data_IF_535088860610
#
_entry.id   IF_535088860610
#
_cell.length_a   1.000
_cell.length_b   1.000
_cell.length_c   1.000
_cell.angle_alpha   90.00
_cell.angle_beta   90.00
_cell.angle_gamma   90.00
#
_symmetry.space_group_name_H-M   'P 1'
#
loop_
_entity.id
_entity.type
_entity.pdbx_description
1 polymer ?
#
# COMPACT_ATOMS: atom_id res chain seq x y z
N UNK A 1 -14.59 -11.55 2.57
CA UNK A 1 -13.62 -12.01 3.17
C UNK A 1 -12.90 -10.67 3.41
N UNK A 2 -12.38 -9.84 2.29
CA UNK A 2 -11.60 -8.66 2.26
C UNK A 2 -12.45 -7.77 2.81
N UNK A 3 -13.61 -7.38 2.55
CA UNK A 3 -14.31 -6.60 2.79
C UNK A 3 -14.63 -7.20 4.76
N UNK A 4 -14.95 -8.06 5.15
CA UNK A 4 -15.24 -8.76 6.03
C UNK A 4 -13.96 -8.26 7.24
N UNK A 5 -12.79 -8.86 6.77
CA UNK A 5 -11.57 -7.89 7.40
C UNK A 5 -11.68 -6.42 7.52
N UNK A 6 -11.72 -5.88 6.56
CA UNK A 6 -11.49 -4.13 6.50
C UNK A 6 -12.39 -3.90 7.89
N UNK A 7 -13.82 -4.35 8.04
CA UNK A 7 -14.47 -3.75 8.63
C UNK A 7 -14.35 -4.30 9.96
N UNK A 8 -13.82 -5.59 10.58
CA UNK A 8 -13.56 -5.99 11.81
C UNK A 8 -12.00 -4.94 12.38
N UNK A 9 -11.36 -4.92 11.15
CA UNK A 9 -9.75 -4.11 11.48
C UNK A 9 -10.76 -2.63 12.02
N UNK A 10 -11.21 -2.15 11.61
CA UNK A 10 -11.55 -0.77 11.73
C UNK A 10 -12.25 -0.86 12.89
N UNK A 11 -13.37 -1.52 13.38
CA UNK A 11 -14.25 -2.05 14.62
C UNK A 11 -12.92 -1.83 15.55
N UNK A 12 -12.14 -2.98 15.22
CA UNK A 12 -10.68 -3.27 16.28
C UNK A 12 -10.41 -1.83 16.90
N UNK A 13 -9.95 -0.76 15.48
CA UNK A 13 -9.01 0.22 15.74
C UNK A 13 -10.15 1.49 16.80
N UNK A 14 -11.36 1.67 16.93
CA UNK A 14 -12.34 2.17 17.19
C UNK A 14 -12.25 1.63 18.58
N UNK A 15 -12.68 0.70 18.56
CA UNK A 15 -12.56 -0.40 20.23
C UNK A 15 -11.39 0.29 21.32
N UNK A 16 -10.01 0.36 20.29
CA UNK A 16 -8.30 0.66 20.91
C UNK A 16 -8.64 2.02 21.22
N UNK A 17 -9.81 2.88 20.79
CA UNK A 17 -9.50 4.37 20.56
C UNK A 17 -10.18 4.55 22.13
N UNK A 18 -11.14 4.03 21.81
CA UNK A 18 -12.64 4.32 23.15
C UNK A 18 -11.73 3.63 23.97
N UNK A 19 -10.89 2.59 23.88
CA UNK A 19 -10.10 1.85 25.80
C UNK A 19 -8.89 2.63 25.87
N UNK A 20 -8.61 3.73 25.24
CA UNK A 20 -7.34 4.71 25.32
C UNK A 20 -5.73 3.74 24.99
N UNK A 21 -6.16 2.55 24.41
CA UNK A 21 -5.02 1.74 24.16
C UNK A 21 -4.26 1.71 22.55
N UNK A 22 -3.12 1.50 22.86
CA UNK A 22 -2.43 1.85 21.57
C UNK A 22 -3.29 0.71 20.64
N UNK A 23 -3.14 1.35 19.29
CA UNK A 23 -3.59 0.42 18.40
C UNK A 23 -2.63 -0.27 17.57
N UNK A 24 -2.21 -1.73 17.97
CA UNK A 24 -1.18 -2.11 16.56
C UNK A 24 -1.97 -3.34 15.66
N UNK A 25 -1.23 -2.68 14.40
CA UNK A 25 -1.65 -3.33 13.16
C UNK A 25 -1.76 -4.66 12.93
N UNK A 26 -0.62 -5.67 13.57
CA UNK A 26 -0.16 -7.07 13.57
C UNK A 26 -1.18 -8.04 14.45
N UNK A 27 -1.51 -7.21 15.65
CA UNK A 27 -2.46 -7.54 16.50
C UNK A 27 -3.57 -7.66 16.08
N UNK A 28 -4.39 -6.82 15.57
CA UNK A 28 -5.30 -6.34 14.90
C UNK A 28 -5.68 -7.49 13.73
N UNK A 29 -4.69 -7.41 12.76
CA UNK A 29 -4.48 -8.13 11.91
C UNK A 29 -4.52 -10.30 12.00
N UNK A 30 -4.35 -10.27 13.37
CA UNK A 30 -4.16 -11.52 13.86
C UNK A 30 -5.79 -12.08 14.70
N UNK A 31 -5.82 -10.93 15.23
CA UNK A 31 -7.47 -11.30 15.63
C UNK A 31 -8.89 -11.12 14.35
N UNK A 32 -8.89 -10.50 13.83
CA UNK A 32 -9.39 -10.57 12.38
C UNK A 32 -9.38 -11.61 11.73
N UNK A 33 -8.36 -12.33 11.47
CA UNK A 33 -7.76 -13.90 11.37
C UNK A 33 -8.53 -14.72 11.52
N UNK A 34 -8.34 -14.59 12.98
CA UNK A 34 -9.02 -16.06 13.91
C UNK A 34 -10.40 -15.69 13.98
N UNK A 35 -11.36 -14.25 13.78
CA UNK A 35 -12.79 -14.48 13.53
C UNK A 35 -13.18 -14.60 12.49
N UNK A 36 -12.35 -14.67 11.17
CA UNK A 36 -12.92 -15.01 9.77
C UNK A 36 -13.23 -16.65 9.85
N UNK A 37 -11.91 -17.24 10.60
CA UNK A 37 -11.61 -18.45 10.41
C UNK A 37 -12.37 -19.18 11.41
N UNK A 38 -12.99 -18.69 12.24
CA UNK A 38 -14.12 -19.30 13.09
C UNK A 38 -15.32 -19.26 12.59
N UNK A 39 -15.47 -18.22 11.74
CA UNK A 39 -17.03 -18.47 10.68
C UNK A 39 -16.66 -19.01 10.06
N UNK A 40 -16.15 -19.08 8.89
CA UNK A 40 -15.74 -20.41 8.18
C UNK A 40 -14.33 -20.53 8.00
N UNK A 41 -13.63 -22.35 8.74
CA UNK A 41 -12.47 -22.60 8.59
C UNK A 41 -11.45 -22.45 6.68
N UNK A 42 -12.49 -23.00 5.91
CA UNK A 42 -11.80 -23.22 4.52
C UNK A 42 -11.57 -21.43 4.10
N UNK A 43 -12.02 -20.54 4.84
CA UNK A 43 -11.66 -19.02 4.22
C UNK A 43 -10.30 -19.13 3.88
N UNK A 44 -9.23 -19.75 4.75
CA UNK A 44 -7.97 -19.90 4.81
C UNK A 44 -7.25 -20.82 3.48
N UNK A 45 -8.14 -21.50 2.77
CA UNK A 45 -7.86 -21.62 1.38
C UNK A 45 -8.20 -21.15 0.35
N UNK A 46 -8.84 -19.85 0.53
CA UNK A 46 -9.07 -18.99 -0.35
C UNK A 46 -8.23 -17.87 -0.74
N UNK A 47 -7.81 -17.49 -1.96
CA UNK A 47 -6.75 -17.07 -2.72
C UNK A 47 -7.30 -15.41 -1.89
N UNK A 48 -7.85 -14.94 -1.95
CA UNK A 48 -8.78 -13.72 -1.32
C UNK A 48 -8.33 -13.64 -0.41
N UNK A 49 -8.33 -14.25 0.82
CA UNK A 49 -7.83 -14.14 2.43
C UNK A 49 -6.39 -14.32 2.48
N UNK A 50 -5.51 -15.02 1.48
CA UNK A 50 -4.06 -15.05 1.51
C UNK A 50 -3.41 -13.70 1.11
N UNK A 51 -4.07 -13.75 -0.13
CA UNK A 51 -3.82 -11.64 -0.80
C UNK A 51 -4.10 -11.09 0.25
N UNK A 52 -5.20 -11.00 0.34
CA UNK A 52 -5.50 -9.36 1.50
C UNK A 52 -4.50 -9.45 3.11
N UNK A 53 -4.52 -10.80 3.45
CA UNK A 53 -3.69 -11.00 4.94
C UNK A 53 -1.86 -10.29 4.97
N UNK A 54 -1.60 -11.00 3.55
CA UNK A 54 0.04 -11.30 3.16
C UNK A 54 0.15 -10.05 2.60
N UNK A 55 -0.69 -9.04 1.91
CA UNK A 55 -0.62 -7.66 1.51
C UNK A 55 -0.41 -6.61 2.57
N UNK A 56 -1.21 -6.96 3.75
CA UNK A 56 -1.03 -6.11 5.48
C UNK A 56 0.53 -6.59 5.96
N UNK A 57 0.80 -7.55 6.01
CA UNK A 57 2.11 -8.19 6.32
C UNK A 57 3.07 -7.63 5.92
N UNK A 58 2.67 -7.18 4.25
CA UNK A 58 4.09 -6.99 3.45
C UNK A 58 4.15 -5.47 3.89
N UNK A 59 3.21 -4.47 3.88
CA UNK A 59 3.21 -3.19 4.69
C UNK A 59 3.96 -3.45 5.72
N UNK A 60 3.51 -4.01 6.81
CA UNK A 60 3.60 -3.97 8.35
C UNK A 60 5.07 -4.13 8.53
N UNK A 61 5.92 -5.53 7.87
CA UNK A 61 7.00 -5.85 8.00
C UNK A 61 8.24 -5.58 7.15
N UNK A 62 7.73 -5.81 5.49
CA UNK A 62 8.91 -5.49 4.61
C UNK A 62 8.95 -3.79 4.21
N UNK A 63 7.86 -3.06 4.25
CA UNK A 63 7.96 -1.68 4.03
C UNK A 63 8.57 -1.06 4.77
N UNK A 64 8.80 -1.29 6.09
CA UNK A 64 9.73 -0.40 7.34
C UNK A 64 11.12 -0.55 6.68
N UNK A 65 11.38 -2.05 6.28
CA UNK A 65 12.80 -2.70 6.18
C UNK A 65 13.29 -2.35 4.41
N UNK A 66 12.79 -1.99 3.95
CA UNK A 66 12.56 -1.11 2.56
C UNK A 66 13.41 -0.20 2.96
N UNK A 67 12.47 0.76 3.25
CA UNK A 67 12.28 2.24 3.90
C UNK A 67 13.87 2.65 4.62
N UNK A 68 14.40 1.74 5.69
CA UNK A 68 15.65 2.12 5.86
C UNK A 68 16.93 1.66 4.53
N UNK A 69 16.84 0.62 4.20
CA UNK A 69 17.13 0.30 3.01
C UNK A 69 17.78 1.47 1.81
N UNK A 70 16.68 1.45 1.18
CA UNK A 70 16.87 2.33 0.02
C UNK A 70 16.83 4.22 0.40
N UNK A 71 15.87 4.35 1.32
CA UNK A 71 15.53 5.52 1.57
C UNK A 71 16.84 6.47 2.69
N UNK A 72 17.21 5.45 3.42
CA UNK A 72 18.34 5.65 4.58
C UNK A 72 17.76 6.81 5.51
N UNK A 73 18.50 7.01 6.30
CA UNK A 73 18.01 7.64 7.83
C UNK A 73 16.48 8.97 7.14
N UNK A 74 15.61 8.50 7.06
CA UNK A 74 14.03 9.41 6.83
C UNK A 74 13.90 10.10 7.41
N UNK A 75 14.01 10.46 8.63
CA UNK A 75 13.90 11.08 10.28
C UNK A 75 14.84 12.11 9.90
N UNK A 76 16.39 11.87 9.44
CA UNK A 76 17.20 13.25 8.95
C UNK A 76 16.74 13.74 7.99
N UNK A 77 16.03 13.25 7.10
CA UNK A 77 15.16 13.64 5.76
C UNK A 77 14.36 14.61 5.95
N UNK A 78 13.54 13.73 6.88
CA UNK A 78 12.97 14.51 7.10
C UNK A 78 12.74 15.79 8.00
N UNK A 79 14.05 15.77 9.08
CA UNK A 79 14.01 16.88 9.80
C UNK A 79 14.68 18.24 8.98
N UNK A 80 15.37 17.86 8.19
CA UNK A 80 16.58 18.73 6.61
C UNK A 80 15.21 19.38 6.00
N UNK A 81 14.37 18.51 5.96
CA UNK A 81 13.55 18.91 4.63
C UNK A 81 12.40 19.89 5.67
N UNK A 82 11.84 19.51 7.10
CA UNK A 82 11.20 20.34 7.85
C UNK A 82 11.92 21.94 8.65
N UNK A 83 12.97 21.48 8.07
CA UNK A 83 14.17 23.11 8.62
C UNK A 83 13.79 23.76 7.44
N UNK A 84 14.26 23.34 6.45
CA UNK A 84 14.79 24.00 5.62
C UNK A 84 13.16 24.82 5.10
N UNK A 85 11.82 23.92 5.13
CA UNK A 85 10.52 24.31 5.19
C UNK A 85 9.97 25.51 6.37
N UNK A 86 10.71 25.90 7.51
CA UNK A 86 11.17 27.00 8.30
C UNK A 86 11.52 27.82 8.20
N UNK A 87 13.03 27.55 7.30
CA UNK A 87 13.19 28.81 7.11
C UNK A 87 13.43 29.83 5.81
N UNK A 88 12.12 28.54 4.53
CA UNK A 88 12.06 29.36 3.82
C UNK A 88 10.50 30.26 4.13
N UNK A 89 9.84 29.79 5.36
CA UNK A 89 8.20 30.26 5.51
C UNK A 89 9.04 31.48 6.04
N UNK A 90 10.08 31.63 7.02
CA UNK A 90 10.33 32.72 8.17
C UNK A 90 11.22 34.04 6.37
N UNK A 91 12.02 33.35 5.49
CA UNK A 91 12.40 34.30 4.42
C UNK A 91 11.31 34.60 3.98
N UNK A 92 10.73 35.89 4.01
CA UNK A 92 9.59 36.19 3.02
C UNK A 92 9.60 36.47 1.74
N UNK A 93 11.18 36.40 1.42
CA UNK A 93 11.25 36.47 -0.13
C UNK A 93 11.55 35.22 -1.01
N UNK A 94 11.04 34.34 -0.63
CA UNK A 94 10.91 33.26 -1.90
C UNK A 94 10.63 33.15 -2.70
N UNK A 95 11.42 33.18 -3.95
CA UNK A 95 10.58 33.41 -5.21
C UNK A 95 10.02 32.27 -5.56
N UNK A 96 9.04 32.50 -6.33
CA UNK A 96 8.53 30.68 -7.02
C UNK A 96 9.15 29.52 -7.26
N UNK A 97 9.92 29.70 -7.73
CA UNK A 97 11.28 28.86 -7.87
C UNK A 97 11.15 27.89 -7.00
N UNK A 98 11.51 28.61 -5.36
CA UNK A 98 11.96 27.72 -4.22
C UNK A 98 10.43 26.76 -3.91
N UNK A 99 9.77 27.55 -4.19
CA UNK A 99 8.05 27.12 -4.00
C UNK A 99 8.31 25.67 -4.60
N UNK A 100 8.56 25.42 -6.02
CA UNK A 100 7.94 24.98 -6.98
C UNK A 100 8.64 23.46 -6.74
N UNK A 101 10.27 24.17 -6.32
CA UNK A 101 11.25 23.07 -5.71
C UNK A 101 10.60 22.38 -4.84
N UNK A 102 10.99 22.61 -3.91
CA UNK A 102 10.29 22.20 -2.36
C UNK A 102 8.72 21.51 -2.84
N UNK A 103 7.48 21.97 -3.50
CA UNK A 103 6.38 20.64 -3.66
C UNK A 103 7.12 19.97 -4.75
N UNK A 104 8.17 19.71 -5.57
CA UNK A 104 8.38 18.74 -6.37
C UNK A 104 9.18 17.92 -5.90
N UNK A 105 9.81 18.26 -4.89
CA UNK A 105 10.76 17.30 -3.89
C UNK A 105 9.74 16.30 -3.15
N UNK A 106 8.57 16.97 -2.66
CA UNK A 106 7.60 15.98 -2.08
C UNK A 106 6.85 15.17 -2.43
N UNK A 107 6.56 15.74 -3.99
CA UNK A 107 5.97 14.69 -4.67
C UNK A 107 6.73 13.63 -4.89
N UNK A 108 8.41 13.80 -5.41
CA UNK A 108 8.86 12.62 -5.88
C UNK A 108 9.23 11.72 -4.16
N UNK A 109 9.40 12.62 -2.89
CA UNK A 109 9.22 11.67 -1.49
C UNK A 109 8.09 10.70 -1.74
N UNK A 110 7.13 11.19 -1.92
CA UNK A 110 5.16 10.38 -1.70
C UNK A 110 5.31 9.70 -3.04
N UNK A 111 5.92 9.98 -4.21
CA UNK A 111 6.07 8.54 -4.99
C UNK A 111 7.23 7.11 -4.60
N UNK A 112 8.06 7.91 -4.62
CA UNK A 112 9.08 7.19 -4.46
C UNK A 112 8.62 5.91 -3.08
N UNK A 113 7.71 6.79 -1.73
CA UNK A 113 7.58 5.61 -0.97
C UNK A 113 5.85 4.97 -1.21
N UNK A 114 5.15 5.34 -2.16
CA UNK A 114 4.23 4.87 -3.14
C UNK A 114 4.74 3.78 -3.49
N UNK A 115 5.95 3.58 -3.97
CA UNK A 115 6.67 2.85 -5.00
C UNK A 115 7.18 1.41 -4.00
N UNK A 116 7.28 1.62 -2.63
CA UNK A 116 8.43 1.00 -2.09
C UNK A 116 7.13 0.31 -1.10
N UNK A 117 6.11 0.99 -1.10
CA UNK A 117 4.48 0.15 -0.78
C UNK A 117 4.60 -1.23 -1.30
N UNK A 118 4.10 -0.42 -2.63
CA UNK A 118 3.89 -1.59 -3.97
C UNK A 118 4.80 -2.40 -4.06
N UNK A 119 6.26 -2.44 -4.17
CA UNK A 119 6.90 -3.53 -4.02
C UNK A 119 6.87 -4.53 -2.46
N UNK A 120 6.36 -3.94 -1.68
CA UNK A 120 6.71 -4.39 -0.62
C UNK A 120 5.48 -5.20 -0.52
N UNK A 121 4.49 -5.10 -1.12
CA UNK A 121 2.62 -5.88 -1.43
C UNK A 121 3.29 -6.84 -2.03
N UNK A 122 4.44 -6.61 -3.45
CA UNK A 122 4.10 -7.27 -4.03
C UNK A 122 5.21 -8.11 -3.96
N UNK A 123 6.62 -8.05 -3.25
CA UNK A 123 7.60 -9.30 -2.71
C UNK A 123 6.57 -10.20 -1.92
N UNK A 124 5.69 -9.87 -1.02
CA UNK A 124 4.94 -10.27 -0.19
C UNK A 124 3.73 -11.66 -0.97
N UNK A 125 3.37 -11.08 -1.74
CA UNK A 125 2.25 -11.70 -2.45
C UNK A 125 2.69 -12.52 -3.86
N UNK A 126 3.52 -12.11 -4.59
CA UNK A 126 4.31 -12.63 -5.35
C UNK A 126 4.17 -14.53 -5.49
N UNK A 127 4.15 -15.13 -4.51
CA UNK A 127 4.37 -16.69 -4.19
C UNK A 127 2.76 -16.96 -4.27
N UNK A 128 2.01 -16.40 -3.68
CA UNK A 128 0.43 -16.72 -3.67
C UNK A 128 0.14 -16.34 -4.82
N UNK A 129 0.04 -15.22 -5.98
CA UNK A 129 -0.44 -14.75 -7.13
C UNK A 129 0.33 -15.90 -8.13
N UNK A 130 1.45 -16.35 -7.81
CA UNK A 130 2.57 -17.67 -8.54
C UNK A 130 1.44 -18.60 -8.40
N UNK A 131 1.05 -19.01 -7.20
CA UNK A 131 0.61 -20.39 -7.12
C UNK A 131 -1.12 -20.46 -7.23
N UNK A 132 -1.87 -19.35 -7.65
CA UNK A 132 -3.19 -19.08 -7.88
C UNK A 132 -3.10 -18.97 -9.85
N UNK A 133 -2.64 -18.35 -9.77
CA UNK A 133 -3.00 -17.83 -11.13
C UNK A 133 -1.75 -17.97 -12.39
N UNK A 134 -0.25 -18.58 -11.97
CA UNK A 134 0.55 -19.42 -12.76
C UNK A 134 1.21 -17.94 -13.25
N UNK A 135 0.84 -16.75 -13.11
CA UNK A 135 1.62 -15.88 -13.94
C UNK A 135 1.85 -14.69 -12.77
N UNK A 136 3.04 -13.63 -13.28
CA UNK A 136 3.61 -12.81 -12.43
C UNK A 136 2.98 -11.56 -13.30
N UNK A 137 2.54 -10.12 -12.82
CA UNK A 137 2.20 -9.23 -13.51
C UNK A 137 3.26 -8.51 -13.43
N UNK A 138 4.30 -7.92 -14.55
CA UNK A 138 5.42 -7.51 -14.41
C UNK A 138 5.39 -6.26 -14.07
N UNK A 139 3.99 -5.37 -14.66
CA UNK A 139 4.00 -4.01 -14.65
C UNK A 139 2.96 -4.11 -13.41
N UNK A 140 2.94 -4.74 -12.30
CA UNK A 140 1.58 -4.41 -11.34
C UNK A 140 2.42 -3.62 -10.74
N UNK A 141 3.57 -3.36 -10.13
CA UNK A 141 3.99 -2.26 -9.12
C UNK A 141 3.67 -0.70 -9.96
N UNK A 142 4.27 -0.57 -11.66
CA UNK A 142 4.04 0.86 -12.02
C UNK A 142 2.33 1.00 -11.94
N UNK A 143 1.45 -0.02 -12.37
CA UNK A 143 -0.27 0.17 -12.46
C UNK A 143 -0.32 0.61 -11.03
N UNK A 144 -0.15 0.00 -9.84
CA UNK A 144 -0.34 0.51 -8.33
C UNK A 144 0.12 1.97 -7.84
N UNK A 145 1.38 2.32 -8.50
CA UNK A 145 1.94 3.58 -8.30
C UNK A 145 1.03 4.82 -8.96
N UNK A 146 -0.03 4.62 -9.74
CA UNK A 146 -0.47 5.16 -10.36
C UNK A 146 -2.10 5.24 -10.47
N UNK A 147 -2.27 3.90 -10.00
CA UNK A 147 -3.84 3.12 -9.25
C UNK A 147 -3.84 3.73 -8.25
N UNK A 148 -2.97 3.71 -7.45
CA UNK A 148 -3.44 3.97 -5.81
C UNK A 148 -3.98 5.33 -5.18
N UNK A 149 -3.18 6.44 -6.01
CA UNK A 149 -4.25 7.75 -5.80
C UNK A 149 -5.39 8.13 -6.32
N UNK A 150 -5.77 7.31 -7.33
CA UNK A 150 -7.14 7.29 -7.85
C UNK A 150 -7.64 6.76 -7.61
N UNK A 151 -7.81 5.73 -7.13
CA UNK A 151 -9.01 4.67 -6.64
C UNK A 151 -9.10 5.63 -5.39
N UNK A 152 -8.23 6.60 -4.54
CA UNK A 152 -9.28 7.06 -3.51
C UNK A 152 -9.83 8.11 -3.72
N UNK A 153 -9.31 9.05 -4.75
CA UNK A 153 -10.41 10.16 -4.83
C UNK A 153 -11.67 9.42 -5.74
N UNK A 154 -11.46 8.22 -6.52
CA UNK A 154 -12.82 7.62 -6.90
C UNK A 154 -13.46 6.80 -6.24
N UNK A 155 -13.23 6.41 -4.42
CA UNK A 155 -14.38 5.79 -3.40
C UNK A 155 -14.73 7.52 -2.38
N UNK A 156 -13.73 8.24 -2.72
CA UNK A 156 -14.07 9.33 -2.16
C UNK A 156 -15.41 10.52 -2.60
N UNK A 157 -15.06 10.47 -4.46
CA UNK A 157 -16.17 11.05 -5.24
C UNK A 157 -17.33 10.15 -5.39
N UNK A 158 -16.97 9.00 -5.68
CA UNK A 158 -18.12 7.88 -5.76
C UNK A 158 -19.34 7.90 -4.39
N UNK A 159 -18.46 8.04 -3.62
CA UNK A 159 -19.42 8.01 -2.21
C UNK A 159 -20.43 9.01 -1.90
N UNK A 160 -19.57 10.38 -2.08
CA UNK A 160 -20.41 11.62 -2.21
C UNK A 160 -21.27 11.37 -2.97
N UNK A 161 -20.86 10.86 -4.47
CA UNK A 161 -22.29 11.12 -5.60
C UNK A 161 -23.46 10.17 -5.10
N UNK A 162 -22.98 8.63 -4.60
CA UNK A 162 -24.20 8.15 -3.50
C UNK A 162 -25.12 8.40 -2.87
N UNK A 163 -24.20 9.44 -1.81
CA UNK A 163 -24.98 10.09 -0.93
C UNK A 163 -26.15 11.62 -1.30
N UNK A 164 -25.57 12.22 -2.27
CA UNK A 164 -26.13 13.04 -2.64
C UNK A 164 -27.08 12.61 -3.55
N UNK A 165 -27.19 11.72 -4.36
CA UNK A 165 -28.11 10.34 -5.09
C UNK A 165 -29.40 10.63 -4.63
N UNK A 166 -29.50 10.71 -3.30
CA UNK A 166 -30.90 10.37 -2.56
C UNK A 166 -31.41 11.37 -2.60
N UNK A 167 -30.64 12.96 -2.59
CA UNK A 167 -31.64 14.10 -2.41
C UNK A 167 -31.65 14.79 -3.59
N UNK A 168 -29.99 14.86 -4.50
CA UNK A 168 -30.11 15.75 -5.36
C UNK A 168 -29.35 14.89 -6.59
N UNK A 169 -30.28 14.38 -7.64
CA UNK A 169 -30.24 13.47 -8.60
C UNK A 169 -29.52 13.84 -9.72
N UNK A 170 -29.43 15.34 -10.03
CA UNK A 170 -29.24 16.17 -11.42
C UNK A 170 -27.57 15.93 -10.44
N UNK A 171 -27.11 16.55 -9.42
CA UNK A 171 -25.76 16.81 -8.99
C UNK A 171 -24.69 15.29 -9.23
N UNK A 172 -25.49 14.22 -8.85
CA UNK A 172 -24.76 12.93 -8.34
C UNK A 172 -24.62 12.33 -10.11
N UNK A 173 -25.12 13.23 -10.65
CA UNK A 173 -24.93 12.33 -11.63
C UNK A 173 -23.61 12.96 -12.81
N UNK A 174 -23.22 14.07 -12.53
CA UNK A 174 -22.17 14.91 -13.18
C UNK A 174 -21.19 14.23 -12.05
N UNK A 175 -21.58 14.06 -10.85
CA UNK A 175 -20.52 13.54 -9.92
C UNK A 175 -20.22 11.60 -10.77
N UNK A 176 -21.04 10.79 -10.74
CA UNK A 176 -21.01 9.87 -11.60
C UNK A 176 -20.45 9.58 -12.48
N UNK A 177 -20.53 11.34 -13.63
CA UNK A 177 -19.76 11.12 -15.15
C UNK A 177 -18.35 11.16 -14.87
N UNK A 178 -18.01 12.15 -13.48
CA UNK A 178 -15.93 11.93 -13.37
C UNK A 178 -15.66 11.09 -12.69
N UNK A 179 -16.22 10.12 -12.20
CA UNK A 179 -16.33 8.56 -11.37
C UNK A 179 -16.16 7.97 -12.66
N UNK A 180 -16.79 7.56 -13.86
CA UNK A 180 -16.79 7.30 -15.16
C UNK A 180 -15.38 7.39 -15.95
N UNK A 181 -15.04 9.03 -15.94
CA UNK A 181 -13.90 9.27 -16.66
C UNK A 181 -12.92 8.70 -15.89
N UNK A 182 -12.60 8.70 -14.69
CA UNK A 182 -11.41 8.06 -13.68
C UNK A 182 -11.32 6.48 -14.12
N UNK A 183 -12.50 5.96 -14.22
CA UNK A 183 -12.36 4.78 -14.12
C UNK A 183 -12.22 4.14 -15.82
N UNK A 184 -12.40 4.67 -16.81
CA UNK A 184 -12.43 4.97 -18.39
C UNK A 184 -10.97 5.03 -18.40
N UNK A 185 -10.43 5.59 -17.84
CA UNK A 185 -8.91 5.96 -17.71
C UNK A 185 -7.76 5.48 -17.18
N UNK A 186 -8.61 4.57 -16.46
CA UNK A 186 -8.10 3.26 -15.46
C UNK A 186 -8.07 2.27 -17.04
N UNK A 187 -9.12 1.70 -17.15
CA UNK A 187 -9.22 0.85 -18.10
C UNK A 187 -8.46 0.83 -19.39
N UNK A 188 -8.06 2.15 -20.10
CA UNK A 188 -7.21 2.62 -21.08
C UNK A 188 -6.02 1.77 -20.26
N UNK A 189 -5.54 2.58 -19.75
CA UNK A 189 -3.83 2.24 -18.92
C UNK A 189 -4.08 0.71 -18.72
N UNK A 190 -4.91 -0.11 -18.35
CA UNK A 190 -4.73 -1.26 -17.88
C UNK A 190 -4.38 -2.50 -19.13
N UNK A 191 -5.15 -1.86 -20.28
CA UNK A 191 -5.09 -1.91 -21.99
C UNK A 191 -3.78 -1.77 -22.39
N UNK A 192 -3.56 -0.51 -22.12
CA UNK A 192 -2.21 -0.39 -23.15
C UNK A 192 -0.92 -0.93 -22.11
N UNK A 193 -1.08 -1.15 -21.29
CA UNK A 193 0.25 -2.38 -20.27
C UNK A 193 -0.08 -3.61 -20.99
N UNK A 194 -1.23 -4.23 -21.13
CA UNK A 194 -1.19 -5.39 -21.94
C UNK A 194 -1.22 -5.73 -23.14
N UNK A 195 -0.54 -4.55 -23.87
CA UNK A 195 -0.39 -4.70 -25.25
C UNK A 195 1.52 -4.48 -25.02
N UNK A 196 2.14 -4.66 -24.65
CA UNK A 196 3.01 -4.48 -24.10
C UNK A 196 3.53 -6.20 -23.82
N UNK A 197 4.69 -6.15 -25.22
CA UNK A 197 4.72 -7.73 -25.46
C UNK A 197 5.79 -8.36 -23.93
N UNK A 198 6.01 -8.06 -22.76
CA UNK A 198 6.28 -8.64 -21.51
C UNK A 198 5.25 -8.43 -20.62
N UNK A 199 3.98 -8.40 -20.72
CA UNK A 199 3.04 -7.89 -20.07
C UNK A 199 2.61 -9.09 -18.41
N UNK A 200 3.30 -10.23 -18.74
CA UNK A 200 2.73 -10.83 -17.66
C UNK A 200 4.11 -12.51 -17.97
N UNK A 201 4.78 -13.40 -17.15
CA UNK A 201 5.68 -13.82 -17.02
C UNK A 201 4.55 -15.19 -16.71
N UNK A 202 4.65 -16.39 -17.56
CA UNK A 202 3.77 -17.17 -17.72
C UNK A 202 5.21 -18.29 -16.84
N UNK A 203 5.21 -18.91 -15.42
CA UNK A 203 6.12 -19.50 -14.62
C UNK A 203 5.93 -20.90 -14.67
N UNK A 204 4.29 -20.92 -14.58
CA UNK A 204 3.65 -22.28 -14.21
C UNK A 204 3.57 -22.20 -12.39
N UNK A 205 2.67 -23.38 -12.44
CA UNK A 205 2.96 -23.69 -10.71
C UNK A 205 3.67 -24.09 -9.59
N UNK A 206 4.18 -22.65 -9.03
CA UNK A 206 5.49 -23.49 -8.28
C UNK A 206 5.27 -24.64 -6.86
N UNK A 207 6.23 -25.59 -6.56
CA UNK A 207 6.11 -26.84 -5.64
C UNK A 207 5.87 -25.71 -4.67
N UNK A 208 4.91 -26.83 -3.37
CA UNK A 208 4.74 -25.67 -1.98
C UNK A 208 6.47 -25.71 -1.51
N UNK A 209 6.98 -26.57 -1.39
CA UNK A 209 8.33 -26.70 -1.01
C UNK A 209 9.30 -25.41 -1.31
N UNK A 210 8.84 -24.48 -2.41
CA UNK A 210 9.71 -23.77 -3.00
C UNK A 210 8.93 -22.28 -2.48
N UNK A 211 7.74 -22.32 -2.04
CA UNK A 211 7.15 -21.38 -1.66
C UNK A 211 7.62 -21.31 -0.31
N UNK A 212 7.63 -22.44 0.78
CA UNK A 212 7.76 -21.96 1.86
C UNK A 212 9.64 -21.84 2.24
N UNK A 213 10.18 -22.11 1.17
CA UNK A 213 11.72 -21.82 1.27
C UNK A 213 11.95 -19.76 1.12
N UNK A 214 11.10 -19.49 -0.04
CA UNK A 214 11.07 -17.95 -0.10
C UNK A 214 10.52 -17.38 1.11
N UNK A 215 9.84 -18.06 1.71
CA UNK A 215 8.93 -16.97 2.79
C UNK A 215 10.12 -16.97 3.77
N UNK A 216 11.00 -18.67 4.24
CA UNK A 216 12.01 -18.45 5.26
C UNK A 216 13.15 -17.34 4.73
N UNK A 217 13.73 -17.26 3.24
CA UNK A 217 14.54 -16.62 2.91
C UNK A 217 14.09 -15.07 3.67
N UNK A 218 12.72 -14.51 2.61
CA UNK A 218 12.22 -13.22 3.42
C UNK A 218 12.28 -13.27 4.98
N UNK A 219 11.96 -13.85 5.88
CA UNK A 219 11.64 -14.14 6.86
C UNK A 219 13.51 -13.36 7.28
N UNK A 220 14.26 -14.13 7.08
CA UNK A 220 15.55 -14.21 7.57
C UNK A 220 16.32 -12.95 7.31
N UNK A 221 15.93 -12.56 5.70
CA UNK A 221 16.65 -11.31 5.38
C UNK A 221 16.37 -10.01 6.40
N UNK A 222 14.66 -9.96 6.34
CA UNK A 222 13.99 -8.82 7.57
C UNK A 222 14.57 -9.20 9.11
N UNK A 223 15.10 -10.08 9.48
CA UNK A 223 15.94 -10.24 10.42
C UNK A 223 16.92 -9.97 10.71
N UNK A 224 17.97 -10.44 9.98
CA UNK A 224 18.99 -9.90 9.17
C UNK A 224 19.21 -8.06 9.45
N UNK A 225 18.46 -7.64 8.49
CA UNK A 225 17.96 -5.80 8.71
C UNK A 225 17.93 -5.51 9.88
N UNK A 226 17.21 -6.13 10.38
CA UNK A 226 16.55 -5.63 11.75
C UNK A 226 17.53 -5.82 12.90
N UNK A 227 18.17 -6.93 12.75
CA UNK A 227 19.87 -6.88 13.93
C UNK A 227 20.54 -5.81 13.46
N UNK A 228 20.78 -5.33 12.12
CA UNK A 228 21.45 -4.49 11.72
C UNK A 228 21.40 -3.18 12.02
N UNK A 229 20.17 -2.89 12.17
CA UNK A 229 19.92 -1.45 12.76
C UNK A 229 19.41 -1.45 14.14
N UNK A 230 19.42 -2.24 14.75
CA UNK A 230 19.90 -2.61 16.69
C UNK A 230 20.95 -1.99 17.13
N UNK A 231 22.15 -2.83 15.76
CA UNK A 231 23.52 -2.63 16.13
C UNK A 231 24.08 -1.41 16.21
N UNK A 232 23.95 -0.42 15.39
CA UNK A 232 24.00 1.44 15.02
C UNK A 232 23.51 1.98 16.88
N UNK A 233 23.91 1.56 18.14
CA UNK A 233 23.78 3.02 18.79
C UNK A 233 24.29 4.53 18.57
N UNK A 234 22.65 5.24 18.28
CA UNK A 234 23.01 6.47 17.71
C UNK A 234 24.37 7.17 18.71
N UNK A 235 25.33 7.72 17.85
CA UNK A 235 25.56 8.62 18.61
C UNK A 235 25.09 9.78 18.95
N UNK A 236 25.29 10.01 20.08
CA UNK A 236 25.04 10.99 21.75
C UNK A 236 25.05 12.66 20.86
#
# INVERSE_FOLDING_TARGET
>A
ISTSRAVIMMLLLFAADLLHRSYDLLSSLAISACIITLQNPYAVYSCSFLLSYFAVLGIAAILPALQMIIVGDSEKRRAKLRKKRRWIREKQQSTLLDKCQCKLSLLLEKTAQSLLASAAIQLTTLPIVLFFFYEIPVYGIFLNLLVLPLVSYLVLIGGIACILGLWLPFVSHFLFGTTYCILSFYEYLCRLFQRLPIHSLILGQPHISRIVIYYIILALSLLWINKRTIIKPYPL
#
